data_IF_148504626100
#
_entry.id   IF_148504626100
#
_cell.length_a   1.000
_cell.length_b   1.000
_cell.length_c   1.000
_cell.angle_alpha   90.00
_cell.angle_beta   90.00
_cell.angle_gamma   90.00
#
_symmetry.space_group_name_H-M   'P 1'
#
loop_
_entity.id
_entity.type
_entity.pdbx_description
1 polymer ?
#
# COMPACT_ATOMS: atom_id res chain seq x y z
N UNK A 1 -23.42 59.80 -3.18
CA UNK A 1 -22.84 58.98 -4.39
C UNK A 1 -22.14 57.64 -4.09
N UNK A 2 -22.98 56.57 -3.91
CA UNK A 2 -22.14 54.93 -3.92
C UNK A 2 -23.08 54.02 -4.92
N UNK A 3 -21.22 53.71 -5.77
CA UNK A 3 -21.49 53.01 -6.65
C UNK A 3 -21.67 51.85 -6.46
N UNK A 4 -22.87 50.88 -6.59
CA UNK A 4 -22.82 49.69 -6.61
C UNK A 4 -22.71 48.56 -7.93
N UNK A 5 -21.63 47.71 -7.57
CA UNK A 5 -21.06 47.01 -8.77
C UNK A 5 -22.21 46.35 -9.24
N UNK A 6 -22.79 46.30 -10.89
CA UNK A 6 -23.61 45.30 -11.59
C UNK A 6 -22.75 44.10 -11.69
N UNK A 7 -22.87 42.85 -10.85
CA UNK A 7 -22.29 41.91 -11.21
C UNK A 7 -23.30 41.52 -12.24
N UNK A 8 -22.84 41.42 -13.62
CA UNK A 8 -23.41 40.63 -14.82
C UNK A 8 -23.80 39.36 -14.51
N UNK A 9 -24.95 38.97 -14.87
CA UNK A 9 -25.62 37.10 -14.88
C UNK A 9 -24.60 36.60 -15.22
N UNK A 10 -23.93 36.73 -16.68
CA UNK A 10 -23.37 35.93 -17.26
C UNK A 10 -21.89 35.53 -16.36
N UNK A 11 -21.49 36.15 -15.42
CA UNK A 11 -20.25 36.38 -14.82
C UNK A 11 -20.55 35.27 -13.97
N UNK A 12 -22.11 35.05 -12.94
CA UNK A 12 -22.16 34.23 -11.89
C UNK A 12 -22.56 32.54 -12.75
N UNK A 13 -23.43 32.66 -14.11
CA UNK A 13 -23.13 31.10 -14.94
C UNK A 13 -22.45 30.89 -15.07
N UNK A 14 -20.93 32.01 -15.55
CA UNK A 14 -19.64 31.24 -15.72
C UNK A 14 -19.16 30.30 -14.63
N UNK A 15 -19.42 30.76 -13.36
CA UNK A 15 -18.17 30.32 -12.20
C UNK A 15 -19.36 29.35 -12.05
N UNK A 16 -20.70 28.85 -12.02
CA UNK A 16 -21.25 27.96 -11.81
C UNK A 16 -21.08 26.38 -12.31
N UNK A 17 -20.79 26.91 -14.24
CA UNK A 17 -20.32 25.99 -14.72
C UNK A 17 -18.84 25.49 -14.53
N UNK A 18 -18.20 25.78 -14.11
CA UNK A 18 -16.63 25.46 -14.06
C UNK A 18 -16.61 24.91 -12.70
N UNK A 19 -17.44 24.84 -11.43
CA UNK A 19 -17.45 24.49 -10.31
C UNK A 19 -18.28 23.00 -10.50
N UNK A 20 -18.94 22.78 -11.56
CA UNK A 20 -19.91 21.45 -11.51
C UNK A 20 -18.37 20.40 -12.86
N UNK A 21 -17.79 21.28 -13.36
CA UNK A 21 -16.63 20.18 -14.30
C UNK A 21 -15.65 19.79 -13.38
N UNK A 22 -15.23 20.56 -12.48
CA UNK A 22 -14.15 20.22 -11.12
C UNK A 22 -14.53 18.97 -10.12
N UNK A 23 -15.91 19.42 -9.94
CA UNK A 23 -16.30 17.87 -9.30
C UNK A 23 -16.56 16.62 -9.84
N UNK A 24 -16.95 16.59 -11.06
CA UNK A 24 -16.81 15.60 -11.84
C UNK A 24 -15.57 14.59 -11.83
N UNK A 25 -14.29 15.25 -12.15
CA UNK A 25 -12.79 14.81 -12.43
C UNK A 25 -12.23 14.12 -11.45
N UNK A 26 -12.64 14.53 -9.93
CA UNK A 26 -12.33 14.02 -8.32
C UNK A 26 -12.49 12.82 -7.99
N UNK A 27 -13.62 11.98 -9.29
CA UNK A 27 -13.59 10.54 -9.08
C UNK A 27 -13.49 10.02 -10.44
N UNK A 28 -12.12 10.10 -10.57
CA UNK A 28 -10.88 8.86 -11.14
C UNK A 28 -11.34 7.79 -10.29
N UNK A 29 -12.20 6.79 -10.71
CA UNK A 29 -12.04 5.56 -10.49
C UNK A 29 -11.37 4.57 -10.38
N UNK A 30 -10.17 4.69 -9.82
CA UNK A 30 -9.29 3.61 -9.40
C UNK A 30 -10.28 2.23 -10.32
N UNK A 31 -10.04 1.90 -11.71
CA UNK A 31 -10.87 0.39 -11.95
C UNK A 31 -10.42 -0.35 -10.73
N UNK A 32 -11.06 -1.04 -10.48
CA UNK A 32 -11.09 -1.89 -8.89
C UNK A 32 -9.89 -3.02 -10.06
N UNK A 33 -8.80 -2.46 -9.40
CA UNK A 33 -7.84 -4.20 -9.56
C UNK A 33 -8.75 -5.35 -9.36
N UNK A 34 -9.14 -5.99 -11.17
CA UNK A 34 -9.72 -7.08 -10.74
C UNK A 34 -8.80 -8.31 -11.38
N UNK A 35 -8.75 -8.74 -10.03
CA UNK A 35 -7.66 -9.71 -9.71
C UNK A 35 -7.56 -10.27 -8.03
N UNK A 36 -6.93 -11.57 -8.54
CA UNK A 36 -6.47 -12.19 -6.72
C UNK A 36 -5.05 -10.99 -6.07
N UNK A 37 -4.86 -10.72 -5.44
CA UNK A 37 -3.65 -9.89 -4.69
C UNK A 37 -3.30 -10.52 -3.61
N UNK A 38 -2.01 -10.99 -3.68
CA UNK A 38 -1.12 -11.71 -3.01
C UNK A 38 0.02 -11.35 -3.08
N UNK A 39 0.48 -11.29 -1.34
CA UNK A 39 1.99 -10.72 -1.12
C UNK A 39 2.81 -11.52 -0.39
N UNK A 40 4.14 -11.77 -0.24
CA UNK A 40 5.03 -12.05 0.36
C UNK A 40 6.15 -11.00 0.88
N UNK A 41 6.12 -10.91 2.11
CA UNK A 41 7.17 -9.91 2.71
C UNK A 41 8.24 -10.78 3.72
N UNK A 42 9.19 -9.93 3.78
CA UNK A 42 10.61 -10.59 4.15
C UNK A 42 11.51 -9.74 4.88
N UNK A 43 11.35 -10.03 5.93
CA UNK A 43 12.09 -8.74 6.88
C UNK A 43 12.91 -10.10 7.37
N UNK A 44 14.37 -9.54 7.98
CA UNK A 44 15.52 -10.02 8.16
C UNK A 44 16.85 -8.67 8.57
N UNK A 45 16.75 -8.94 9.68
CA UNK A 45 17.83 -7.76 10.66
C UNK A 45 18.92 -8.85 10.98
N UNK A 46 19.22 -9.60 10.61
CA UNK A 46 20.69 -11.01 11.31
C UNK A 46 20.66 -11.45 10.18
N UNK A 47 21.86 -11.43 9.53
CA UNK A 47 22.35 -12.49 8.65
C UNK A 47 23.12 -13.41 8.95
N UNK A 48 23.69 -14.91 8.86
CA UNK A 48 24.38 -16.05 9.23
C UNK A 48 25.71 -15.93 9.00
N UNK A 49 25.71 -14.93 7.80
CA UNK A 49 27.09 -14.49 7.33
C UNK A 49 27.32 -13.21 8.27
N UNK A 50 28.64 -13.35 8.72
CA UNK A 50 29.25 -12.24 9.56
C UNK A 50 30.11 -11.18 8.43
N UNK A 51 30.14 -11.36 7.61
CA UNK A 51 30.58 -10.37 6.26
C UNK A 51 28.95 -9.65 6.07
N UNK A 52 28.04 -9.23 6.45
CA UNK A 52 26.89 -8.80 6.77
C UNK A 52 26.16 -8.21 7.42
N UNK A 53 26.36 -7.00 8.11
CA UNK A 53 26.10 -5.89 9.07
C UNK A 53 24.61 -6.18 9.25
N UNK A 54 24.46 -6.14 10.53
CA UNK A 54 22.56 -6.38 11.67
C UNK A 54 22.48 -4.99 11.03
N UNK A 55 20.88 -5.32 10.52
CA UNK A 55 20.02 -4.27 10.10
C UNK A 55 19.34 -4.28 11.52
N UNK A 56 18.39 -2.88 11.73
CA UNK A 56 17.67 -2.46 12.85
C UNK A 56 16.44 -2.98 12.59
N UNK A 57 15.71 -2.66 11.86
CA UNK A 57 14.01 -2.53 11.36
C UNK A 57 13.38 -3.05 9.87
N UNK A 58 14.39 -3.83 8.85
CA UNK A 58 13.28 -4.79 8.39
C UNK A 58 11.96 -5.71 8.49
N UNK A 59 12.90 -6.34 10.02
CA UNK A 59 11.50 -6.97 10.58
C UNK A 59 10.21 -6.56 10.98
N UNK A 60 10.54 -4.82 11.26
CA UNK A 60 9.05 -3.97 11.24
C UNK A 60 8.83 -3.54 10.15
N UNK A 61 9.42 -3.32 9.00
CA UNK A 61 9.10 -3.05 8.12
C UNK A 61 7.92 -4.15 7.26
N UNK A 62 8.47 -5.02 7.39
CA UNK A 62 7.17 -6.82 6.98
C UNK A 62 6.17 -6.60 7.44
N UNK A 63 6.64 -6.34 9.21
CA UNK A 63 5.25 -6.52 9.72
C UNK A 63 4.06 -5.74 9.45
N UNK A 64 4.33 -3.87 9.27
CA UNK A 64 3.76 -2.90 9.18
C UNK A 64 2.84 -3.11 7.79
N UNK A 65 3.65 -3.61 6.71
CA UNK A 65 3.49 -3.38 5.52
C UNK A 65 2.52 -4.86 5.38
N UNK A 66 3.03 -5.63 6.04
CA UNK A 66 1.98 -6.85 5.58
C UNK A 66 0.26 -6.43 6.40
N UNK A 67 0.63 -6.36 7.48
CA UNK A 67 -0.69 -5.85 8.53
C UNK A 67 -1.76 -4.62 7.70
N UNK A 68 -0.76 -3.81 6.97
CA UNK A 68 -1.75 -2.55 6.24
C UNK A 68 -2.42 -3.65 4.85
N UNK A 69 -1.62 -5.07 4.19
CA UNK A 69 -1.63 -5.40 2.76
C UNK A 69 -3.27 -6.55 3.36
N UNK A 70 -3.24 -6.90 4.54
CA UNK A 70 -4.29 -7.60 5.13
C UNK A 70 -5.33 -6.77 5.79
N UNK A 71 -5.22 -5.48 5.67
CA UNK A 71 -6.34 -4.34 5.98
C UNK A 71 -6.90 -4.61 5.07
N UNK A 72 -6.64 -4.21 3.88
CA UNK A 72 -6.58 -3.60 2.97
C UNK A 72 -7.44 -4.71 2.12
N UNK A 73 -7.61 -6.03 2.46
CA UNK A 73 -8.69 -7.21 1.86
C UNK A 73 -7.41 -8.06 0.68
N UNK A 74 -6.31 -7.83 0.95
CA UNK A 74 -5.76 -9.10 0.07
C UNK A 74 -6.04 -10.76 0.42
N UNK A 75 -6.13 -10.84 -1.13
CA UNK A 75 -6.59 -12.50 -0.58
C UNK A 75 -5.33 -13.91 0.82
N UNK A 76 -3.99 -13.28 -0.18
CA UNK A 76 -3.12 -13.63 1.21
C UNK A 76 -2.19 -13.03 1.36
N UNK A 77 -1.48 -12.42 2.16
CA UNK A 77 -0.51 -12.21 2.46
C UNK A 77 0.75 -13.07 3.70
N UNK A 78 1.58 -13.42 2.89
CA UNK A 78 2.77 -14.16 3.97
C UNK A 78 3.73 -13.50 4.41
N UNK A 79 4.27 -13.50 6.18
CA UNK A 79 4.87 -12.55 6.45
C UNK A 79 5.80 -13.32 7.07
N UNK A 80 7.63 -13.06 6.91
CA UNK A 80 8.45 -14.03 7.26
C UNK A 80 9.17 -13.11 7.87
N UNK A 81 9.93 -13.43 8.98
CA UNK A 81 10.69 -12.44 9.60
C UNK A 81 11.69 -13.16 10.74
N UNK A 82 12.82 -13.25 10.91
CA UNK A 82 13.92 -13.72 12.04
C UNK A 82 13.67 -13.25 13.55
N UNK A 83 12.58 -12.81 13.66
CA UNK A 83 12.70 -12.81 15.26
C UNK A 83 11.71 -13.76 16.22
N UNK A 84 11.24 -14.62 15.25
CA UNK A 84 10.48 -15.94 14.92
C UNK A 84 11.90 -17.30 15.62
N UNK A 85 11.26 -18.48 15.96
CA UNK A 85 12.08 -19.96 16.06
C UNK A 85 12.55 -20.39 14.81
N UNK A 86 13.22 -20.81 14.66
CA UNK A 86 13.65 -21.51 13.44
C UNK A 86 13.33 -22.31 12.84
N UNK A 87 12.42 -23.13 14.10
CA UNK A 87 11.13 -23.77 13.47
C UNK A 87 9.87 -23.88 12.84
N UNK A 88 9.75 -22.34 13.01
CA UNK A 88 8.80 -21.57 12.55
C UNK A 88 8.73 -21.40 10.75
N UNK A 89 7.33 -21.54 10.33
CA UNK A 89 7.44 -21.68 9.18
C UNK A 89 7.58 -20.61 8.35
N UNK A 90 7.30 -19.20 9.29
CA UNK A 90 7.48 -17.73 9.17
C UNK A 90 8.53 -17.45 9.31
N UNK A 91 9.54 -18.25 10.08
CA UNK A 91 11.05 -17.77 10.39
C UNK A 91 11.62 -17.44 8.37
N UNK A 92 12.64 -16.82 8.18
CA UNK A 92 12.97 -16.23 6.97
C UNK A 92 14.01 -17.36 6.28
N UNK A 93 13.58 -18.48 6.39
CA UNK A 93 14.82 -19.72 5.75
C UNK A 93 14.12 -19.50 4.26
N UNK A 94 15.85 -20.30 3.59
CA UNK A 94 15.64 -20.38 2.15
C UNK A 94 14.44 -21.10 1.54
N UNK A 95 14.17 -22.28 2.11
CA UNK A 95 13.10 -23.62 2.08
C UNK A 95 11.77 -22.64 2.71
N UNK A 96 11.45 -21.95 3.90
CA UNK A 96 10.05 -21.16 3.68
C UNK A 96 9.78 -20.13 2.71
N UNK A 97 10.76 -19.34 2.21
CA UNK A 97 10.56 -18.23 1.47
C UNK A 97 10.09 -19.08 0.13
N UNK A 98 11.21 -19.99 -0.43
CA UNK A 98 10.74 -21.02 -1.63
C UNK A 98 9.25 -21.53 -1.33
N UNK A 99 8.64 -22.37 -0.45
CA UNK A 99 7.85 -23.13 -0.13
C UNK A 99 6.29 -21.34 -0.16
N UNK A 100 6.45 -20.49 0.01
CA UNK A 100 5.83 -19.00 0.38
C UNK A 100 5.87 -18.71 -1.09
N UNK A 101 6.41 -18.97 -1.97
CA UNK A 101 6.63 -18.14 -3.30
C UNK A 101 5.89 -19.25 -4.38
N UNK A 102 6.29 -20.30 -3.71
CA UNK A 102 5.26 -21.31 -4.70
C UNK A 102 3.63 -21.48 -4.57
N UNK A 103 3.56 -21.12 -3.00
CA UNK A 103 1.97 -21.07 -2.62
C UNK A 103 1.08 -19.61 -3.42
N UNK A 104 1.76 -18.74 -4.32
CA UNK A 104 1.25 -17.88 -5.15
C UNK A 104 1.36 -18.10 -6.66
N UNK A 105 1.89 -18.91 -6.78
CA UNK A 105 1.11 -19.32 -8.54
C UNK A 105 0.47 -20.43 -8.44
#
# INVERSE_FOLDING_TARGET
MQYAPQISVHRIAALCICAVVLSVSAFASELPLVGKRYAVLIGINEYADPAIVRLSTPRNDASDIGARLSAEGWDKVFVLRDDVDYRNQDFPSRTNIENRLHLLS
#
